data_IF_745942070430
#
_entry.id   IF_745942070430
#
_cell.length_a   1.000
_cell.length_b   1.000
_cell.length_c   1.000
_cell.angle_alpha   90.00
_cell.angle_beta   90.00
_cell.angle_gamma   90.00
#
_symmetry.space_group_name_H-M   'P 1'
#
loop_
_entity.id
_entity.type
_entity.pdbx_description
1 polymer ?
#
# COMPACT_ATOMS: atom_id res chain seq x y z
N UNK A 1 20.84 91.87 -20.17
CA UNK A 1 20.03 92.09 -19.79
C UNK A 1 19.12 91.44 -18.95
N UNK A 2 19.56 91.01 -17.26
CA UNK A 2 18.53 89.72 -16.96
C UNK A 2 18.59 88.38 -17.42
N UNK A 3 19.32 87.83 -15.97
CA UNK A 3 18.99 87.17 -14.64
C UNK A 3 17.84 86.96 -14.24
N UNK A 4 17.99 85.34 -13.80
CA UNK A 4 17.48 85.16 -12.59
C UNK A 4 16.92 83.44 -12.54
N UNK A 5 17.76 82.49 -11.68
CA UNK A 5 17.70 81.78 -10.53
C UNK A 5 17.04 80.72 -10.97
N UNK A 6 17.82 79.37 -10.23
CA UNK A 6 18.13 78.74 -9.37
C UNK A 6 17.14 78.48 -8.45
N UNK A 7 16.83 76.89 -7.84
CA UNK A 7 16.25 76.55 -6.89
C UNK A 7 15.70 75.32 -7.01
N UNK A 8 16.91 74.13 -6.39
CA UNK A 8 17.10 73.27 -5.26
C UNK A 8 15.81 72.80 -5.52
N UNK A 9 16.08 71.21 -5.69
CA UNK A 9 15.06 70.17 -5.06
C UNK A 9 15.19 68.75 -4.54
N UNK A 10 16.62 68.93 -3.74
CA UNK A 10 17.13 67.45 -3.00
C UNK A 10 15.51 67.18 -2.12
N UNK A 11 15.53 65.28 -2.51
CA UNK A 11 14.82 64.96 -0.94
C UNK A 11 14.05 63.83 -2.05
N UNK A 12 14.72 62.62 -2.20
CA UNK A 12 13.62 61.35 -1.79
C UNK A 12 14.39 59.71 -2.35
N UNK A 13 15.42 59.99 -1.49
CA UNK A 13 16.45 58.94 -1.30
C UNK A 13 16.19 58.29 0.10
N UNK A 14 15.36 57.40 0.61
CA UNK A 14 15.15 57.01 2.17
C UNK A 14 13.54 56.19 1.54
N UNK A 15 13.46 55.23 1.03
CA UNK A 15 12.21 53.85 1.24
C UNK A 15 12.39 52.88 0.25
N UNK A 16 13.12 51.91 0.62
CA UNK A 16 13.30 50.73 0.15
C UNK A 16 14.11 49.86 0.28
N UNK A 17 14.27 49.53 2.08
CA UNK A 17 15.14 48.31 2.44
C UNK A 17 14.13 48.61 4.24
N UNK A 18 13.24 47.44 3.32
CA UNK A 18 12.29 47.11 4.87
C UNK A 18 11.81 45.75 3.74
N UNK A 19 11.83 44.78 2.73
CA UNK A 19 10.88 43.77 2.37
C UNK A 19 12.00 42.44 2.34
N UNK A 20 12.52 42.31 3.16
CA UNK A 20 13.57 41.53 3.52
C UNK A 20 13.80 40.23 4.28
N UNK A 21 13.08 40.22 4.75
CA UNK A 21 12.40 39.56 6.24
C UNK A 21 11.55 39.04 6.29
N UNK A 22 10.98 37.36 5.53
CA UNK A 22 9.86 36.79 5.05
C UNK A 22 10.74 35.27 4.52
N UNK A 23 11.24 35.02 4.24
CA UNK A 23 11.84 33.83 3.88
C UNK A 23 12.13 33.03 5.69
N UNK A 24 11.49 32.70 6.78
CA UNK A 24 11.46 31.97 7.68
C UNK A 24 11.26 30.78 7.81
N UNK A 25 11.94 29.73 7.61
CA UNK A 25 10.96 28.10 8.05
C UNK A 25 9.94 27.82 7.52
N UNK A 26 9.73 27.56 5.83
CA UNK A 26 8.90 25.93 5.77
C UNK A 26 9.85 24.93 6.89
N UNK A 27 9.50 24.90 8.29
CA UNK A 27 9.97 24.11 8.38
C UNK A 27 9.98 22.76 7.35
N UNK A 28 11.14 21.90 7.86
CA UNK A 28 11.47 20.84 7.01
C UNK A 28 10.96 20.12 7.82
N UNK A 29 9.19 19.33 7.88
CA UNK A 29 8.70 18.16 8.23
C UNK A 29 9.05 16.99 7.69
N UNK A 30 10.58 16.44 8.90
CA UNK A 30 10.68 15.14 8.54
C UNK A 30 9.88 14.17 7.92
N UNK A 31 10.00 13.97 6.73
CA UNK A 31 8.94 13.54 5.34
C UNK A 31 9.38 11.96 6.28
N UNK A 32 8.28 11.45 7.26
CA UNK A 32 8.78 9.60 7.85
C UNK A 32 8.37 9.35 6.50
N UNK A 33 9.63 8.54 5.84
CA UNK A 33 9.39 7.45 4.89
C UNK A 33 8.71 6.41 5.07
N UNK A 34 7.71 6.31 4.15
CA UNK A 34 7.22 4.89 5.11
C UNK A 34 7.58 3.60 4.67
N UNK A 35 7.24 2.37 5.28
CA UNK A 35 7.92 1.04 4.90
C UNK A 35 7.49 0.57 3.33
N UNK A 36 7.83 0.53 2.30
CA UNK A 36 7.08 -0.11 0.91
C UNK A 36 6.13 -1.29 1.26
N UNK A 37 4.70 -1.16 0.99
CA UNK A 37 4.20 -2.39 0.80
C UNK A 37 4.13 -2.98 -0.89
N UNK A 38 3.89 -4.34 -0.62
CA UNK A 38 4.04 -5.06 -1.99
C UNK A 38 3.57 -5.95 -2.10
N UNK A 39 2.87 -6.52 -2.62
CA UNK A 39 1.82 -7.85 -3.12
C UNK A 39 3.39 -8.78 -3.88
N UNK A 40 3.06 -10.13 -3.21
CA UNK A 40 4.14 -10.92 -3.73
C UNK A 40 3.28 -11.70 -5.69
N UNK A 41 4.09 -11.70 -6.03
CA UNK A 41 3.43 -11.87 -7.54
C UNK A 41 2.81 -13.55 -7.64
N UNK A 42 3.59 -14.39 -7.39
CA UNK A 42 3.21 -15.65 -6.86
C UNK A 42 2.28 -15.88 -6.42
N UNK A 43 2.00 -14.82 -5.04
CA UNK A 43 1.21 -15.32 -4.38
C UNK A 43 -0.05 -14.27 -4.06
N UNK A 44 -0.53 -13.23 -5.74
CA UNK A 44 -1.13 -12.54 -5.67
C UNK A 44 -2.70 -13.05 -6.01
N UNK A 45 -2.65 -14.23 -6.67
CA UNK A 45 -4.17 -14.76 -6.75
C UNK A 45 -3.96 -15.66 -5.76
N UNK A 46 -5.59 -16.71 -5.96
CA UNK A 46 -5.95 -17.74 -4.99
C UNK A 46 -7.20 -19.04 -5.91
N UNK A 47 -6.49 -19.76 -6.46
CA UNK A 47 -7.88 -20.66 -7.11
C UNK A 47 -8.13 -21.69 -6.31
N UNK A 48 -10.04 -22.02 -5.90
CA UNK A 48 -10.18 -22.76 -5.06
C UNK A 48 -11.03 -23.86 -6.45
N UNK A 49 -10.87 -24.75 -6.67
CA UNK A 49 -11.20 -26.57 -7.31
C UNK A 49 -12.50 -27.11 -6.20
N UNK A 50 -13.62 -27.31 -7.39
CA UNK A 50 -14.77 -27.98 -6.53
C UNK A 50 -14.13 -29.51 -6.33
N UNK A 51 -15.18 -30.53 -5.28
CA UNK A 51 -14.87 -31.64 -5.43
C UNK A 51 -14.51 -32.39 -6.83
N UNK A 52 -13.09 -33.09 -6.57
CA UNK A 52 -12.12 -33.97 -7.67
C UNK A 52 -11.29 -33.29 -7.88
N UNK A 53 -10.11 -34.61 -8.15
CA UNK A 53 -8.76 -34.44 -8.97
C UNK A 53 -8.52 -33.63 -9.76
N UNK A 54 -9.40 -32.92 -10.68
CA UNK A 54 -9.04 -32.06 -11.50
C UNK A 54 -8.54 -30.74 -11.14
N UNK A 55 -7.70 -29.97 -11.68
CA UNK A 55 -7.13 -28.26 -11.26
C UNK A 55 -7.70 -28.08 -12.79
N UNK A 56 -8.43 -28.29 -13.31
CA UNK A 56 -8.98 -27.33 -15.16
C UNK A 56 -9.75 -25.97 -14.10
N UNK A 57 -10.04 -24.96 -15.09
CA UNK A 57 -10.51 -24.34 -15.08
C UNK A 57 -12.02 -24.73 -15.35
N UNK A 58 -12.79 -25.17 -16.11
CA UNK A 58 -14.08 -26.09 -16.00
C UNK A 58 -14.37 -26.51 -13.92
N UNK A 59 -13.19 -26.95 -13.52
CA UNK A 59 -13.34 -27.30 -12.25
C UNK A 59 -13.38 -26.25 -11.23
N UNK A 60 -12.83 -25.08 -11.57
CA UNK A 60 -12.83 -24.00 -10.48
C UNK A 60 -14.42 -23.53 -10.11
N UNK A 61 -14.34 -23.37 -8.60
CA UNK A 61 -15.31 -22.64 -7.57
C UNK A 61 -15.24 -21.96 -7.78
N UNK A 62 -14.27 -21.05 -7.01
CA UNK A 62 -14.19 -19.46 -7.59
C UNK A 62 -12.59 -19.55 -6.99
N UNK A 63 -12.37 -17.93 -6.81
CA UNK A 63 -10.86 -17.70 -6.90
C UNK A 63 -10.77 -16.20 -6.07
N UNK A 64 -9.89 -15.75 -5.60
CA UNK A 64 -9.51 -14.47 -5.83
C UNK A 64 -8.14 -13.45 -5.94
N UNK A 65 -8.06 -12.32 -5.85
CA UNK A 65 -6.90 -11.78 -6.20
C UNK A 65 -6.24 -10.31 -5.64
N UNK A 66 -5.81 -10.11 -5.33
CA UNK A 66 -5.29 -9.09 -4.46
C UNK A 66 -4.84 -7.76 -5.99
N UNK A 67 -5.24 -6.96 -5.90
CA UNK A 67 -5.66 -5.73 -6.48
C UNK A 67 -4.10 -4.87 -6.79
N UNK A 68 -4.25 -3.91 -5.02
CA UNK A 68 -3.30 -2.63 -4.93
C UNK A 68 -3.30 -2.82 -3.39
N UNK A 69 -2.31 -2.65 -3.10
CA UNK A 69 -2.37 -1.50 -1.45
C UNK A 69 -1.98 -0.21 -1.42
N UNK A 70 -2.66 0.43 -0.78
CA UNK A 70 -2.21 1.97 -0.09
C UNK A 70 -1.80 2.16 1.19
N UNK A 71 -0.92 2.83 1.51
CA UNK A 71 -0.76 2.69 2.80
C UNK A 71 -0.12 4.48 3.65
N UNK A 72 -0.53 4.46 4.19
CA UNK A 72 0.29 5.76 5.18
C UNK A 72 0.88 5.57 6.57
N UNK A 73 1.62 6.04 7.09
CA UNK A 73 2.44 6.29 8.50
C UNK A 73 2.82 7.24 9.28
N UNK A 74 2.91 6.94 10.46
CA UNK A 74 3.30 7.50 11.85
C UNK A 74 3.96 7.23 12.57
N UNK A 75 5.48 8.00 12.51
CA UNK A 75 6.38 7.62 13.70
C UNK A 75 5.61 7.52 15.18
N UNK A 76 5.95 6.52 15.86
CA UNK A 76 5.68 6.89 17.03
C UNK A 76 7.03 6.58 17.85
N UNK A 77 7.05 8.25 18.45
CA UNK A 77 8.15 8.58 19.40
C UNK A 77 8.49 7.41 20.50
N UNK A 78 7.09 7.39 21.15
CA UNK A 78 7.19 6.66 22.22
C UNK A 78 7.47 5.22 22.31
N UNK A 79 7.34 4.27 21.33
CA UNK A 79 7.37 3.42 21.36
C UNK A 79 8.77 3.25 20.41
N UNK A 80 9.45 3.88 19.77
CA UNK A 80 10.47 3.85 18.88
C UNK A 80 10.20 2.55 18.28
N UNK A 81 9.10 3.29 17.10
CA UNK A 81 8.76 2.41 15.80
C UNK A 81 7.92 3.52 15.00
N UNK A 82 7.15 2.92 14.06
CA UNK A 82 6.40 3.76 12.97
C UNK A 82 5.09 2.39 13.31
N UNK A 83 4.06 3.02 13.03
CA UNK A 83 2.69 2.52 12.77
C UNK A 83 2.51 2.76 11.44
N UNK A 84 2.05 1.54 10.84
CA UNK A 84 1.82 1.95 8.87
C UNK A 84 0.24 1.56 9.13
N UNK A 85 -0.94 2.12 8.43
CA UNK A 85 -2.00 1.74 8.03
C UNK A 85 -2.27 1.41 6.77
N UNK A 86 -2.66 0.48 6.23
CA UNK A 86 -2.35 -0.16 5.07
C UNK A 86 -3.95 -0.80 4.93
N UNK A 87 -4.12 -0.25 3.34
CA UNK A 87 -5.70 -0.75 2.87
C UNK A 87 -5.22 -2.00 1.78
N UNK A 88 -5.51 -3.10 1.56
CA UNK A 88 -5.41 -4.14 0.38
C UNK A 88 -6.68 -4.13 -0.35
N UNK A 89 -7.08 -4.08 -1.33
CA UNK A 89 -7.70 -4.34 -2.46
C UNK A 89 -7.77 -6.06 -3.07
N UNK A 90 -9.10 -6.18 -2.67
CA UNK A 90 -9.26 -7.88 -3.07
C UNK A 90 -10.41 -7.96 -4.22
N UNK A 91 -10.44 -8.35 -5.17
CA UNK A 91 -11.65 -9.23 -6.15
C UNK A 91 -11.88 -11.06 -5.72
N UNK A 92 -12.88 -11.10 -5.56
CA UNK A 92 -13.40 -12.62 -5.39
C UNK A 92 -14.19 -12.52 -6.54
N UNK A 93 -14.11 -13.63 -7.41
CA UNK A 93 -14.68 -14.09 -8.32
C UNK A 93 -15.14 -15.35 -7.99
N UNK A 94 -16.72 -16.22 -8.67
CA UNK A 94 -17.40 -17.64 -8.21
C UNK A 94 -17.63 -17.98 -9.62
N UNK A 95 -17.07 -18.95 -9.86
CA UNK A 95 -17.49 -19.67 -11.55
C UNK A 95 -18.98 -20.21 -11.54
N UNK A 96 -19.28 -21.06 -10.26
CA UNK A 96 -20.89 -21.09 -10.32
C UNK A 96 -21.69 -20.33 -9.51
N UNK A 97 -23.32 -20.00 -9.87
CA UNK A 97 -24.06 -19.31 -8.93
C UNK A 97 -23.75 -20.31 -7.96
N UNK A 98 -23.65 -21.70 -8.12
CA UNK A 98 -24.43 -22.30 -6.57
C UNK A 98 -23.41 -22.32 -5.47
N UNK A 99 -21.87 -21.30 -5.87
CA UNK A 99 -20.91 -21.46 -5.08
C UNK A 99 -21.80 -19.98 -4.21
N UNK A 100 -22.25 -20.27 -2.84
CA UNK A 100 -23.04 -19.05 -2.08
C UNK A 100 -21.47 -18.80 -1.13
N UNK A 101 -21.11 -19.24 -1.01
CA UNK A 101 -19.53 -19.44 0.27
C UNK A 101 -18.33 -19.41 -0.57
N UNK A 102 -17.63 -18.81 0.24
CA UNK A 102 -15.98 -19.52 0.14
C UNK A 102 -15.26 -18.98 0.84
N UNK A 103 -14.15 -19.09 1.20
CA UNK A 103 -13.03 -18.47 2.07
C UNK A 103 -11.58 -18.33 1.55
N UNK A 104 -10.76 -17.09 2.06
CA UNK A 104 -9.18 -17.41 1.30
C UNK A 104 -8.67 -16.43 2.62
N UNK A 105 -7.11 -17.47 2.94
CA UNK A 105 -6.60 -17.22 3.38
C UNK A 105 -5.34 -16.49 3.33
N UNK A 106 -5.16 -15.31 3.93
CA UNK A 106 -3.87 -14.45 3.37
C UNK A 106 -2.92 -13.91 4.68
N UNK A 107 -1.72 -13.96 4.17
CA UNK A 107 -0.77 -13.60 5.03
C UNK A 107 -0.22 -12.09 4.76
N UNK A 108 0.28 -10.96 5.67
CA UNK A 108 0.94 -9.75 5.93
C UNK A 108 2.32 -10.35 6.67
N UNK A 109 2.80 -9.82 5.94
CA UNK A 109 4.66 -9.89 6.84
C UNK A 109 5.05 -8.68 6.68
N UNK A 110 6.00 -8.64 7.99
CA UNK A 110 6.82 -7.65 7.80
C UNK A 110 8.63 -8.20 7.49
N UNK A 111 8.99 -7.79 6.99
CA UNK A 111 9.86 -7.49 6.67
C UNK A 111 11.53 -6.72 6.41
N UNK A 112 12.67 -7.17 6.84
CA UNK A 112 14.15 -6.14 6.65
C UNK A 112 14.13 -6.09 4.95
N UNK A 113 15.62 -5.61 5.12
CA UNK A 113 16.10 -4.87 3.65
C UNK A 113 16.59 -5.96 3.04
N UNK A 114 16.51 -7.26 3.84
CA UNK A 114 17.38 -8.64 2.58
C UNK A 114 15.97 -9.17 2.70
N UNK A 115 15.21 -8.62 2.46
CA UNK A 115 13.53 -9.75 2.59
C UNK A 115 13.63 -10.55 3.82
N UNK A 116 14.29 -10.84 4.99
CA UNK A 116 13.96 -11.52 5.98
C UNK A 116 13.54 -11.23 6.57
N UNK A 117 12.02 -12.30 6.72
CA UNK A 117 10.76 -12.44 7.51
C UNK A 117 10.89 -11.95 9.13
N UNK A 118 10.71 -10.78 9.30
CA UNK A 118 10.84 -10.26 10.81
C UNK A 118 9.47 -10.79 11.75
N UNK A 119 8.54 -11.06 11.14
CA UNK A 119 6.99 -11.36 11.64
C UNK A 119 5.94 -11.64 10.92
N UNK A 120 5.54 -12.36 10.68
CA UNK A 120 3.86 -12.07 9.73
C UNK A 120 2.49 -12.72 10.41
N UNK A 121 1.50 -12.26 9.92
CA UNK A 121 0.37 -13.15 10.24
C UNK A 121 -0.58 -13.43 9.40
N UNK A 122 -1.64 -14.59 9.80
CA UNK A 122 -2.68 -14.85 8.54
C UNK A 122 -3.96 -13.93 9.28
N UNK A 123 -4.88 -13.89 8.29
CA UNK A 123 -6.07 -13.34 8.07
C UNK A 123 -6.62 -14.02 7.05
N UNK A 124 -8.58 -14.27 7.58
CA UNK A 124 -9.21 -14.62 6.76
C UNK A 124 -9.82 -13.69 5.87
N UNK A 125 -10.61 -13.75 4.75
CA UNK A 125 -11.63 -13.43 4.33
C UNK A 125 -13.08 -14.48 3.81
N UNK A 126 -13.89 -14.48 4.69
CA UNK A 126 -15.03 -14.88 3.84
C UNK A 126 -15.95 -14.53 2.67
N UNK A 127 -16.28 -14.98 2.14
CA UNK A 127 -16.69 -15.08 0.64
C UNK A 127 -18.32 -15.30 0.52
N UNK A 128 -19.16 -14.00 1.04
CA UNK A 128 -20.49 -14.53 0.77
C UNK A 128 -21.12 -13.95 -0.79
N UNK A 129 -21.27 -14.83 -1.88
CA UNK A 129 -21.80 -14.33 -2.68
C UNK A 129 -23.39 -13.89 -3.09
N UNK A 130 -24.08 -12.78 -3.36
CA UNK A 130 -25.34 -12.55 -3.24
C UNK A 130 -25.63 -13.36 -4.55
N UNK A 131 -27.05 -13.54 -4.61
CA UNK A 131 -27.48 -15.09 -5.83
C UNK A 131 -27.41 -13.92 -6.93
N UNK A 132 -27.32 -13.22 -7.32
CA UNK A 132 -27.11 -12.28 -8.67
C UNK A 132 -25.77 -12.23 -8.77
N UNK A 133 -24.79 -11.72 -8.20
CA UNK A 133 -23.23 -11.46 -8.40
C UNK A 133 -22.25 -12.70 -8.68
N UNK A 134 -21.51 -12.38 -9.62
CA UNK A 134 -20.45 -13.72 -9.31
C UNK A 134 -19.23 -12.60 -8.78
N UNK A 135 -18.71 -11.33 -8.73
CA UNK A 135 -17.95 -10.59 -8.56
C UNK A 135 -18.31 -9.85 -7.18
N UNK A 136 -16.92 -10.12 -6.17
CA UNK A 136 -16.93 -9.43 -4.81
C UNK A 136 -15.99 -8.31 -5.14
N UNK A 137 -15.95 -6.83 -4.33
CA UNK A 137 -14.95 -6.24 -4.30
C UNK A 137 -15.01 -5.92 -2.66
N UNK A 138 -13.61 -6.26 -2.75
CA UNK A 138 -13.13 -6.18 -0.52
C UNK A 138 -12.22 -5.79 -0.50
N UNK A 139 -12.04 -4.80 0.85
CA UNK A 139 -11.31 -4.27 1.07
C UNK A 139 -11.28 -4.39 2.58
N UNK A 140 -9.49 -4.90 2.74
CA UNK A 140 -9.59 -5.00 4.19
C UNK A 140 -8.58 -4.36 5.08
N UNK A 141 -8.59 -3.35 6.44
CA UNK A 141 -7.66 -2.77 6.14
C UNK A 141 -6.56 -3.21 7.40
N UNK A 142 -5.46 -2.90 7.47
CA UNK A 142 -4.53 -2.94 9.33
C UNK A 142 -3.64 -2.41 9.26
N UNK A 143 -3.38 -2.30 10.45
CA UNK A 143 -2.85 -1.26 11.19
C UNK A 143 -1.61 -1.98 11.81
N UNK A 144 0.16 -2.12 11.43
CA UNK A 144 0.90 -2.99 11.97
C UNK A 144 1.84 -1.96 12.36
N UNK A 145 2.71 -2.32 13.55
CA UNK A 145 3.45 -1.59 13.95
C UNK A 145 4.84 -2.14 14.07
N UNK A 146 5.99 -1.52 13.71
CA UNK A 146 6.94 -1.77 13.21
C UNK A 146 8.28 -1.09 14.55
N UNK A 147 8.76 -1.87 15.40
CA UNK A 147 9.52 -1.52 15.79
C UNK A 147 10.79 -1.06 15.23
N UNK A 148 11.49 -0.03 15.29
CA UNK A 148 12.67 0.60 14.77
C UNK A 148 13.94 0.05 15.65
N UNK A 149 14.73 -0.73 14.83
CA UNK A 149 15.89 -1.08 15.09
C UNK A 149 16.81 -0.24 15.45
N UNK A 150 17.59 0.31 16.30
CA UNK A 150 18.81 1.33 16.24
C UNK A 150 19.51 1.36 14.87
N UNK A 151 19.53 2.85 14.56
CA UNK A 151 20.35 2.94 12.84
C UNK A 151 19.67 2.75 12.17
N UNK A 152 18.21 2.08 12.49
CA UNK A 152 17.37 1.65 10.68
C UNK A 152 16.49 3.02 10.50
N UNK A 153 16.18 2.93 9.64
CA UNK A 153 15.28 3.75 8.96
C UNK A 153 13.99 3.29 8.71
N UNK A 154 12.78 3.49 8.05
CA UNK A 154 11.67 3.17 8.18
C UNK A 154 11.64 2.79 6.70
N UNK A 155 12.11 3.02 6.19
CA UNK A 155 11.87 2.67 4.85
C UNK A 155 13.02 1.38 4.48
N UNK A 156 13.65 1.05 5.52
CA UNK A 156 14.66 -0.16 5.77
C UNK A 156 13.89 -1.83 5.90
N UNK A 157 12.39 -1.10 5.89
CA UNK A 157 11.38 -2.10 6.21
C UNK A 157 10.35 -2.27 5.12
N UNK A 158 9.46 -3.32 4.95
CA UNK A 158 8.37 -3.62 4.13
C UNK A 158 7.64 -4.09 4.71
N UNK A 159 6.08 -4.21 4.01
CA UNK A 159 4.97 -5.31 4.56
C UNK A 159 4.70 -5.72 2.78
N UNK A 160 4.71 -7.40 3.12
CA UNK A 160 4.57 -7.54 1.99
C UNK A 160 3.00 -8.82 2.47
N UNK A 161 2.20 -8.61 0.96
CA UNK A 161 0.69 -9.19 0.86
C UNK A 161 1.04 -11.01 0.20
N UNK A 162 0.28 -11.43 0.75
CA UNK A 162 -0.08 -12.97 -0.09
C UNK A 162 -1.05 -13.94 0.20
N UNK A 163 -1.45 -14.49 -0.62
CA UNK A 163 -2.41 -15.61 -0.47
C UNK A 163 -1.60 -16.63 0.46
N UNK A 164 -2.51 -17.33 1.32
CA UNK A 164 -1.65 -18.94 1.64
C UNK A 164 -2.13 -19.90 0.67
N UNK A 165 -0.98 -19.95 0.25
CA UNK A 165 -1.48 -21.20 -1.04
C UNK A 165 -0.90 -22.59 -0.51
N UNK A 166 -1.82 -23.58 -0.86
CA UNK A 166 -1.31 -25.21 -1.39
C UNK A 166 -0.26 -24.94 -1.95
N UNK A 167 0.58 -26.55 -1.92
CA UNK A 167 1.96 -26.15 -3.51
C UNK A 167 1.01 -26.37 -4.35
N UNK A 168 0.20 -27.41 -4.65
CA UNK A 168 -0.76 -27.14 -5.85
C UNK A 168 -1.15 -25.98 -6.44
N UNK A 169 -1.55 -25.14 -5.49
CA UNK A 169 -2.28 -23.66 -5.58
C UNK A 169 -1.16 -22.94 -6.41
N UNK A 170 0.18 -22.95 -5.65
CA UNK A 170 1.15 -22.23 -6.31
C UNK A 170 1.42 -22.91 -7.27
N UNK A 171 1.58 -24.53 -7.73
CA UNK A 171 1.61 -24.48 -9.15
C UNK A 171 1.15 -24.22 -10.23
N UNK A 172 -0.47 -24.54 -9.90
CA UNK A 172 -1.24 -23.72 -10.34
C UNK A 172 -1.14 -22.31 -11.23
N UNK A 173 -0.72 -21.71 -9.95
CA UNK A 173 -0.69 -20.14 -10.42
C UNK A 173 0.79 -19.85 -11.44
N UNK A 174 1.84 -20.79 -11.10
CA UNK A 174 3.12 -20.49 -11.74
C UNK A 174 2.61 -21.21 -13.50
N UNK A 175 2.27 -22.19 -13.22
CA UNK A 175 1.93 -22.37 -14.74
C UNK A 175 0.74 -21.62 -15.80
N UNK A 176 -0.34 -20.27 -14.77
CA UNK A 176 -0.96 -19.50 -15.53
C UNK A 176 -0.44 -18.03 -14.95
N UNK A 177 0.45 -18.05 -14.70
CA UNK A 177 0.90 -16.54 -14.61
C UNK A 177 0.99 -15.95 -15.50
N UNK A 178 1.12 -16.47 -17.00
CA UNK A 178 1.39 -15.60 -18.03
C UNK A 178 0.44 -14.96 -18.74
N UNK A 179 -0.89 -16.04 -18.20
CA UNK A 179 -2.30 -15.36 -18.82
C UNK A 179 -3.44 -15.20 -17.28
N UNK A 180 -3.16 -13.77 -17.64
CA UNK A 180 -3.93 -12.99 -16.36
C UNK A 180 -4.91 -13.49 -16.40
N UNK A 181 -5.93 -13.09 -15.50
CA UNK A 181 -7.59 -13.75 -15.88
C UNK A 181 -8.36 -12.23 -16.53
N UNK A 182 -8.85 -12.51 -17.66
CA UNK A 182 -9.01 -11.75 -18.55
C UNK A 182 -10.51 -10.89 -18.09
#
# INVERSE_FOLDING_TARGET
MRAARAIAGAAAAVASALLAAGCSSLGSSDSVRCPRTTIMPDLQAVAKFGSGPSRQESNLAYGARMLATTSSCELDKKRNGITVNTKLGVIALRNSIDVKKGQVTYLIAVVDRNAQILTERDFVIDLDFPSTQRRLEITEEHTTFIPLAKGRASDDYGIVFGFRLTPEELEYNRAHAQHGPS
#
